data_IF_015106333611
#
_entry.id   IF_015106333611
#
_cell.length_a   1.000
_cell.length_b   1.000
_cell.length_c   1.000
_cell.angle_alpha   90.00
_cell.angle_beta   90.00
_cell.angle_gamma   90.00
#
_symmetry.space_group_name_H-M   'P 1'
#
loop_
_entity.id
_entity.type
_entity.pdbx_description
1 polymer ?
#
# COMPACT_ATOMS: atom_id res chain seq x y z
N UNK A 1 2.26 -11.15 11.70
CA UNK A 1 3.30 -10.27 11.84
C UNK A 1 2.81 -8.75 11.50
N UNK A 2 3.27 -7.61 12.32
CA UNK A 2 2.45 -6.61 12.12
C UNK A 2 3.72 -6.06 11.12
N UNK A 3 3.16 -5.46 10.28
CA UNK A 3 3.88 -4.77 9.36
C UNK A 3 5.02 -3.89 9.96
N UNK A 4 5.97 -3.36 9.96
CA UNK A 4 6.79 -2.14 10.60
C UNK A 4 7.55 -2.46 12.06
N UNK A 5 7.32 -3.25 13.12
CA UNK A 5 8.38 -3.96 14.31
C UNK A 5 9.81 -3.45 13.44
N UNK A 6 9.99 -3.38 12.35
CA UNK A 6 11.66 -2.71 12.01
C UNK A 6 11.92 -1.56 11.69
N UNK A 7 11.03 -1.01 12.13
CA UNK A 7 10.54 0.69 11.59
C UNK A 7 10.40 1.29 13.19
N UNK A 8 10.93 2.68 13.08
CA UNK A 8 10.83 3.35 14.41
C UNK A 8 10.02 4.81 13.75
N UNK A 9 8.83 5.02 14.51
CA UNK A 9 7.96 6.04 14.18
C UNK A 9 8.70 7.54 14.67
N UNK A 10 8.93 8.61 13.80
CA UNK A 10 9.76 9.77 13.76
C UNK A 10 8.87 11.17 13.14
N UNK A 11 8.46 12.19 14.30
CA UNK A 11 8.27 13.21 13.19
C UNK A 11 9.03 14.09 12.42
N UNK A 12 8.85 14.19 11.00
CA UNK A 12 9.63 14.89 10.10
C UNK A 12 9.27 15.72 9.11
N UNK A 13 9.79 16.79 8.95
CA UNK A 13 9.25 18.19 8.03
C UNK A 13 9.91 17.73 6.49
N UNK A 14 8.37 17.51 5.84
CA UNK A 14 8.52 17.08 4.33
C UNK A 14 7.80 18.78 4.00
N UNK A 15 8.61 18.91 2.44
CA UNK A 15 7.75 19.70 1.71
C UNK A 15 6.99 19.15 0.22
N UNK A 16 5.55 19.70 0.28
CA UNK A 16 4.38 19.41 -0.53
C UNK A 16 5.08 19.28 -2.20
N UNK A 17 5.14 18.53 -2.94
CA UNK A 17 5.42 18.92 -4.64
C UNK A 17 3.92 19.50 -4.80
N UNK A 18 3.34 19.52 -4.46
CA UNK A 18 2.34 20.53 -5.27
C UNK A 18 2.07 21.81 -4.94
N UNK A 19 2.44 22.23 -3.56
CA UNK A 19 2.51 23.50 -3.43
C UNK A 19 3.48 24.06 -2.64
N UNK A 20 4.48 23.13 -2.48
CA UNK A 20 6.38 23.64 -1.98
C UNK A 20 6.02 24.00 -0.53
N UNK A 21 4.77 23.79 0.09
CA UNK A 21 4.46 24.11 1.17
C UNK A 21 5.43 23.19 2.90
N UNK A 22 5.92 23.74 3.51
CA UNK A 22 6.52 22.91 4.28
C UNK A 22 5.39 22.72 6.05
N UNK A 23 5.40 20.79 5.74
CA UNK A 23 4.39 20.19 6.58
C UNK A 23 5.07 19.29 7.91
N UNK A 24 4.89 19.37 8.51
CA UNK A 24 4.95 18.24 9.44
C UNK A 24 4.28 16.63 9.88
N UNK A 25 4.60 15.58 9.43
CA UNK A 25 4.41 14.07 9.60
C UNK A 25 5.17 13.26 10.35
N UNK A 26 4.14 12.07 10.65
CA UNK A 26 4.88 11.27 11.16
C UNK A 26 5.75 9.88 9.67
N UNK A 27 6.71 9.99 10.16
CA UNK A 27 7.01 8.57 9.52
C UNK A 27 7.47 7.45 10.08
N UNK A 28 7.27 6.26 9.17
CA UNK A 28 8.44 4.99 9.86
C UNK A 28 9.62 5.25 8.92
N UNK A 29 10.56 5.46 10.04
CA UNK A 29 12.48 5.00 9.33
C UNK A 29 12.84 3.72 9.82
N UNK A 30 13.57 3.35 8.92
CA UNK A 30 13.75 2.05 9.55
C UNK A 30 15.20 2.15 10.99
N UNK A 31 15.46 1.03 11.38
CA UNK A 31 15.64 1.00 13.19
C UNK A 31 17.13 1.43 12.89
N UNK A 32 17.35 0.30 12.14
CA UNK A 32 19.30 -0.03 12.06
C UNK A 32 19.88 0.85 11.47
N UNK A 33 20.17 1.62 11.33
CA UNK A 33 20.71 2.95 10.98
C UNK A 33 22.28 2.17 10.18
N UNK A 34 23.02 1.40 10.43
CA UNK A 34 24.06 0.52 10.32
C UNK A 34 23.93 -0.20 9.11
N UNK A 35 22.51 -1.33 8.54
CA UNK A 35 22.01 -1.60 7.89
C UNK A 35 23.37 -1.67 6.63
N UNK A 36 23.77 -2.69 6.38
CA UNK A 36 24.62 -2.73 5.08
C UNK A 36 23.88 -2.66 3.41
N UNK A 37 22.95 -3.02 3.62
CA UNK A 37 21.80 -3.55 2.64
C UNK A 37 21.16 -2.14 2.25
N UNK A 38 20.79 -1.33 3.43
CA UNK A 38 20.22 0.09 3.23
C UNK A 38 21.32 1.62 2.26
N UNK A 39 22.38 1.02 2.31
CA UNK A 39 23.34 1.59 1.49
C UNK A 39 23.61 1.76 -0.04
N UNK A 40 23.00 3.47 -0.39
CA UNK A 40 23.27 3.47 -1.85
C UNK A 40 21.85 4.56 -2.51
N UNK A 41 22.32 5.13 -3.59
CA UNK A 41 21.23 5.68 -4.14
C UNK A 41 20.38 4.86 -4.77
N UNK A 42 19.28 5.40 -4.68
CA UNK A 42 17.54 5.02 -4.70
C UNK A 42 17.86 5.45 -6.17
N UNK A 43 17.93 4.31 -7.28
CA UNK A 43 17.65 4.95 -8.80
C UNK A 43 15.86 4.74 -8.62
N UNK A 44 15.25 6.17 -8.88
CA UNK A 44 14.21 6.18 -9.36
C UNK A 44 13.49 5.83 -10.12
N UNK A 45 14.30 5.79 -11.46
CA UNK A 45 13.80 5.37 -12.46
C UNK A 45 13.94 4.21 -12.60
N UNK A 46 14.63 3.08 -12.37
CA UNK A 46 14.50 1.78 -11.96
C UNK A 46 13.23 1.60 -11.27
N UNK A 47 13.36 2.00 -9.88
CA UNK A 47 12.24 1.88 -8.99
C UNK A 47 10.46 2.42 -9.78
N UNK A 48 10.40 3.57 -11.03
CA UNK A 48 9.71 3.35 -11.46
C UNK A 48 9.32 3.05 -12.65
N UNK A 49 10.13 2.43 -13.35
CA UNK A 49 9.80 1.08 -14.20
C UNK A 49 9.29 -0.38 -13.41
N UNK A 50 9.74 -0.49 -12.15
CA UNK A 50 9.37 -1.50 -11.58
C UNK A 50 7.61 -1.02 -10.69
N UNK A 51 7.15 -0.05 -10.62
CA UNK A 51 6.36 0.24 -10.39
C UNK A 51 4.82 0.76 -11.40
N UNK A 52 5.70 0.76 -12.71
CA UNK A 52 4.52 0.77 -13.76
C UNK A 52 4.37 -0.64 -14.28
N UNK A 53 5.32 -1.57 -14.01
CA UNK A 53 5.52 -3.28 -14.25
C UNK A 53 4.19 -3.69 -13.26
N UNK A 54 4.59 -3.45 -11.88
CA UNK A 54 3.60 -3.62 -10.98
C UNK A 54 2.12 -2.82 -10.80
N UNK A 55 1.67 -1.87 -11.44
CA UNK A 55 0.58 -1.37 -11.94
C UNK A 55 -0.10 -2.40 -12.68
N UNK A 56 0.84 -2.50 -14.01
CA UNK A 56 0.34 -3.19 -15.00
C UNK A 56 -0.19 -4.67 -14.90
N UNK A 57 0.67 -5.38 -13.62
CA UNK A 57 0.42 -6.74 -12.95
C UNK A 57 -0.65 -6.81 -12.11
N UNK A 58 -1.03 -6.14 -11.42
CA UNK A 58 -2.00 -6.12 -10.37
C UNK A 58 -3.25 -4.97 -10.27
N UNK A 59 -3.14 -3.63 -11.51
CA UNK A 59 -4.25 -2.97 -11.34
C UNK A 59 -5.80 -3.56 -11.90
N UNK A 60 -5.47 -4.94 -12.84
CA UNK A 60 -6.75 -5.15 -12.91
C UNK A 60 -7.19 -5.93 -11.43
N UNK A 61 -6.31 -6.65 -11.36
CA UNK A 61 -7.16 -7.02 -9.77
C UNK A 61 -7.70 -6.44 -9.00
N UNK A 62 -6.52 -5.03 -8.57
CA UNK A 62 -7.00 -4.02 -7.59
C UNK A 62 -8.61 -3.39 -8.20
N UNK A 63 -8.77 -3.01 -9.63
CA UNK A 63 -10.05 -2.52 -10.36
C UNK A 63 -11.30 -3.39 -10.20
N UNK A 64 -10.84 -5.27 -10.06
CA UNK A 64 -11.67 -5.81 -9.85
C UNK A 64 -12.03 -5.70 -8.36
N UNK A 65 -11.31 -6.10 -7.34
CA UNK A 65 -11.60 -5.40 -5.88
C UNK A 65 -12.26 -4.74 -5.92
N UNK A 66 -11.50 -3.52 -6.27
CA UNK A 66 -12.49 -2.30 -6.06
C UNK A 66 -14.09 -2.26 -6.81
N UNK A 67 -14.63 -2.42 -7.77
CA UNK A 67 -15.70 -2.82 -8.04
C UNK A 67 -16.45 -3.54 -7.12
N UNK A 68 -16.09 -4.82 -7.28
CA UNK A 68 -16.97 -5.66 -5.95
C UNK A 68 -17.31 -4.74 -4.69
N UNK A 69 -16.12 -4.09 -4.44
CA UNK A 69 -16.21 -3.08 -3.08
C UNK A 69 -17.60 -2.27 -3.41
N UNK A 70 -17.87 -1.43 -4.24
CA UNK A 70 -18.41 -0.63 -4.53
C UNK A 70 -19.74 -1.29 -4.83
N UNK A 71 -20.23 -2.14 -6.04
CA UNK A 71 -21.44 -3.20 -5.42
C UNK A 71 -21.96 -3.46 -4.00
N UNK A 72 -20.98 -3.94 -3.23
CA UNK A 72 -21.56 -4.57 -1.97
C UNK A 72 -22.17 -3.70 -1.44
N UNK A 73 -21.13 -2.23 -1.05
CA UNK A 73 -21.36 -1.09 -0.65
C UNK A 73 -22.82 -0.80 -1.09
N UNK A 74 -23.14 -0.80 -2.08
CA UNK A 74 -25.05 -0.64 -2.98
C UNK A 74 -25.72 -1.44 -2.02
N UNK A 75 -25.45 -2.52 -1.38
CA UNK A 75 -26.25 -3.51 -0.64
C UNK A 75 -27.57 -3.54 -1.35
N UNK A 76 -27.67 -4.26 -2.80
CA UNK A 76 -28.57 -4.28 -3.38
C UNK A 76 -29.70 -5.57 -3.49
N UNK A 77 -29.07 -6.54 -1.95
CA UNK A 77 -29.18 -8.03 -1.98
C UNK A 77 -29.42 -7.98 0.17
N UNK A 78 -28.71 -6.28 0.59
CA UNK A 78 -29.13 -7.16 1.73
C UNK A 78 -28.11 -7.65 3.04
N UNK A 79 -27.28 -8.12 2.67
CA UNK A 79 -26.00 -8.79 2.47
C UNK A 79 -25.22 -8.63 3.95
N UNK A 80 -24.98 -9.33 4.47
CA UNK A 80 -24.14 -8.73 6.43
C UNK A 80 -22.97 -8.78 6.21
N UNK A 81 -22.57 -7.94 7.14
CA UNK A 81 -20.88 -7.74 7.13
C UNK A 81 -20.27 -9.38 7.41
N UNK A 82 -20.75 -10.33 7.80
CA UNK A 82 -20.25 -11.51 7.59
C UNK A 82 -19.76 -12.20 6.75
N UNK A 83 -20.61 -12.00 5.45
CA UNK A 83 -20.60 -12.92 4.18
C UNK A 83 -19.64 -11.88 3.65
N UNK A 84 -19.27 -10.87 4.40
CA UNK A 84 -18.09 -9.94 3.24
C UNK A 84 -16.66 -10.28 3.71
N UNK A 85 -17.00 -10.80 5.13
CA UNK A 85 -16.11 -11.74 5.42
C UNK A 85 -15.29 -12.73 5.28
N UNK A 86 -16.24 -13.40 4.86
CA UNK A 86 -15.77 -15.06 4.59
C UNK A 86 -15.23 -14.60 2.62
N UNK A 87 -16.22 -13.59 2.13
CA UNK A 87 -15.91 -13.65 0.76
C UNK A 87 -14.39 -12.94 0.28
N UNK A 88 -13.69 -11.94 0.80
CA UNK A 88 -12.38 -11.53 1.30
C UNK A 88 -11.25 -12.35 1.91
N UNK A 89 -11.52 -13.30 2.67
CA UNK A 89 -10.51 -14.87 3.06
C UNK A 89 -10.62 -15.67 2.30
N UNK A 90 -11.55 -15.61 0.85
CA UNK A 90 -11.50 -16.78 0.20
C UNK A 90 -10.55 -16.88 -0.62
N UNK A 91 -9.56 -16.70 -0.63
CA UNK A 91 -8.34 -16.87 -1.87
C UNK A 91 -8.89 -17.34 -2.99
N UNK A 92 -8.82 -17.24 -3.89
CA UNK A 92 -8.69 -17.93 -5.22
C UNK A 92 -8.20 -19.23 -5.35
N UNK A 93 -8.48 -20.90 -5.54
CA UNK A 93 -7.19 -21.64 -5.72
C UNK A 93 -6.47 -21.28 -6.53
N UNK A 94 -5.01 -21.34 -6.08
CA UNK A 94 -4.40 -21.13 -6.95
C UNK A 94 -3.97 -22.63 -7.85
N UNK A 95 -4.26 -22.24 -9.27
CA UNK A 95 -4.02 -23.13 -10.15
C UNK A 95 -2.86 -23.73 -10.57
#
# INVERSE_FOLDING_TARGET
MIEGDEYERKTVEVVLTDTLEKMEVEAFIWANKDDPDMYGEWDFEVELIRSQEWKRLHMEKFIEASKKFIEWKKNPNGKTREEFAKFVNEDPPVA
#
